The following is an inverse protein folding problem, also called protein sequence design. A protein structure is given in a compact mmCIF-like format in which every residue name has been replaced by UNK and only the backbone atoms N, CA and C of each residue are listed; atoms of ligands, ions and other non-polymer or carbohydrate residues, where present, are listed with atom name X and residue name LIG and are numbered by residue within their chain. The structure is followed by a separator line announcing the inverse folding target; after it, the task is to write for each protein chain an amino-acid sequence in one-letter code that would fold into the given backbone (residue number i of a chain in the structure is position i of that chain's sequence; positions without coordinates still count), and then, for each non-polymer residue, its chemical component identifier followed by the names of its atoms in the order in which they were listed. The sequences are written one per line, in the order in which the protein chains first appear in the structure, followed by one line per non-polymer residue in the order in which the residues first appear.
data_IF_228294266343
#
_entry.id   IF_228294266343
#
_cell.length_a   1.000
_cell.length_b   1.000
_cell.length_c   1.000
_cell.angle_alpha   90.00
_cell.angle_beta   90.00
_cell.angle_gamma   90.00
#
_symmetry.space_group_name_H-M   'P 1'
#
loop_
_entity.id
_entity.type
_entity.pdbx_description
1 polymer ?
#
# COMPACT_ATOMS: atom_id res chain seq x y z
N UNK A 1 -18.85 1.00 -13.37
CA UNK A 1 -18.07 0.62 -12.84
C UNK A 1 -18.81 -0.24 -11.48
N UNK A 2 -18.19 -1.42 -11.33
CA UNK A 2 -18.16 -1.61 -9.82
C UNK A 2 -17.40 -1.55 -8.95
N UNK A 3 -17.51 -1.02 -7.90
CA UNK A 3 -16.82 -0.27 -6.87
C UNK A 3 -15.49 -1.53 -6.67
N UNK A 4 -14.76 -1.53 -6.77
CA UNK A 4 -13.22 -2.68 -6.55
C UNK A 4 -13.25 -2.80 -5.38
N UNK A 5 -13.17 -3.60 -4.08
CA UNK A 5 -12.62 -3.71 -3.00
C UNK A 5 -11.09 -2.79 -3.27
N UNK A 6 -11.14 -2.08 -1.84
CA UNK A 6 -9.63 -1.62 -1.75
C UNK A 6 -8.71 -2.58 -1.56
N UNK A 7 -7.83 -2.52 -2.33
CA UNK A 7 -6.49 -3.71 -2.80
C UNK A 7 -6.64 -4.97 -3.71
N UNK A 8 -8.01 -4.72 -4.81
CA UNK A 8 -7.82 -5.55 -5.31
C UNK A 8 -7.95 -5.12 -6.51
N UNK A 9 -8.03 -5.97 -7.87
CA UNK A 9 -7.36 -5.23 -9.43
C UNK A 9 -7.79 -6.10 -9.81
N UNK A 10 -8.12 -5.93 -11.22
CA UNK A 10 -8.75 -7.14 -12.52
C UNK A 10 -7.35 -7.35 -13.50
N UNK A 11 -7.71 -8.35 -13.42
CA UNK A 11 -6.39 -9.22 -13.95
C UNK A 11 -7.09 -10.08 -14.99
N UNK A 12 -6.74 -9.52 -16.36
CA UNK A 12 -7.31 -9.69 -17.69
C UNK A 12 -6.55 -10.89 -18.36
N UNK A 13 -7.44 -11.87 -19.01
CA UNK A 13 -6.56 -12.89 -19.69
C UNK A 13 -6.82 -12.74 -21.46
N UNK A 14 -6.01 -12.10 -22.32
CA UNK A 14 -6.23 -12.52 -23.51
C UNK A 14 -6.02 -13.70 -23.98
N UNK A 15 -6.76 -14.04 -24.89
CA UNK A 15 -7.38 -15.85 -25.15
C UNK A 15 -7.03 -15.56 -26.93
N UNK A 16 -7.06 -16.88 -27.73
CA UNK A 16 -7.14 -17.45 -28.69
C UNK A 16 -7.54 -18.99 -28.95
N UNK A 17 -8.42 -19.43 -29.36
CA UNK A 17 -9.55 -20.97 -29.25
C UNK A 17 -9.39 -20.82 -30.74
N UNK A 18 -9.12 -22.38 -31.50
CA UNK A 18 -9.10 -22.60 -32.16
C UNK A 18 -10.18 -24.41 -32.06
N UNK A 19 -11.34 -24.21 -32.64
CA UNK A 19 -12.47 -25.57 -32.81
C UNK A 19 -11.78 -26.59 -33.59
N UNK A 20 -10.49 -27.08 -32.98
CA UNK A 20 -10.87 -28.59 -34.15
C UNK A 20 -11.24 -29.66 -33.73
N UNK A 21 -11.88 -29.66 -33.25
CA UNK A 21 -13.03 -30.89 -33.47
C UNK A 21 -13.92 -30.76 -34.07
N UNK A 22 -15.31 -31.80 -34.30
CA UNK A 22 -16.51 -31.70 -35.31
C UNK A 22 -17.80 -31.47 -34.87
N UNK A 23 -17.67 -30.84 -33.32
CA UNK A 23 -18.70 -30.48 -32.39
C UNK A 23 -18.79 -28.58 -32.10
N UNK A 24 -19.26 -28.19 -32.65
CA UNK A 24 -19.54 -26.61 -32.11
C UNK A 24 -18.88 -26.60 -30.66
N UNK A 25 -18.26 -25.19 -30.50
CA UNK A 25 -17.83 -24.60 -29.01
C UNK A 25 -18.82 -23.60 -29.05
N UNK A 26 -19.58 -23.26 -27.44
CA UNK A 26 -20.47 -22.61 -26.80
C UNK A 26 -19.34 -21.86 -25.96
N UNK A 27 -19.19 -20.40 -26.06
CA UNK A 27 -18.11 -20.17 -24.88
C UNK A 27 -18.56 -19.92 -23.44
N UNK A 28 -20.19 -19.60 -23.65
CA UNK A 28 -20.60 -19.88 -22.11
C UNK A 28 -20.76 -20.88 -21.37
N UNK A 29 -19.83 -21.89 -22.02
CA UNK A 29 -19.72 -23.32 -21.51
C UNK A 29 -18.05 -23.32 -20.75
N UNK A 30 -17.02 -22.10 -21.27
CA UNK A 30 -15.77 -22.49 -21.31
C UNK A 30 -15.78 -22.35 -19.64
N UNK A 31 -15.05 -23.58 -18.82
CA UNK A 31 -14.46 -23.34 -17.72
C UNK A 31 -13.22 -22.76 -17.92
N UNK A 32 -12.72 -21.93 -17.21
CA UNK A 32 -12.11 -20.69 -16.96
C UNK A 32 -11.25 -20.62 -15.73
N UNK A 33 -9.90 -20.99 -15.50
CA UNK A 33 -9.89 -20.79 -14.04
C UNK A 33 -8.54 -20.14 -13.76
N UNK A 34 -8.11 -19.20 -12.85
CA UNK A 34 -6.94 -18.51 -12.51
C UNK A 34 -6.19 -18.50 -11.51
N UNK A 35 -5.01 -19.58 -11.06
CA UNK A 35 -4.48 -20.03 -9.50
C UNK A 35 -3.65 -19.40 -9.95
N UNK A 36 -3.22 -18.89 -8.09
CA UNK A 36 -2.02 -18.29 -8.07
C UNK A 36 -0.95 -19.63 -7.40
N UNK A 37 0.52 -18.88 -7.08
CA UNK A 37 1.85 -19.48 -6.60
C UNK A 37 1.11 -20.31 -5.52
N UNK A 38 0.16 -19.96 -4.43
CA UNK A 38 0.14 -20.37 -2.97
C UNK A 38 -0.99 -21.18 -2.94
N UNK A 39 -2.15 -21.14 -4.40
CA UNK A 39 -3.24 -22.07 -4.47
C UNK A 39 -4.02 -21.67 -4.64
N UNK A 40 -4.70 -20.38 -3.89
CA UNK A 40 -5.78 -19.91 -4.51
C UNK A 40 -6.23 -19.70 -6.12
N UNK A 41 -7.75 -20.06 -5.83
CA UNK A 41 -8.69 -19.87 -7.73
C UNK A 41 -9.60 -18.93 -7.45
N UNK A 42 -9.30 -18.60 -8.62
CA UNK A 42 -9.94 -17.10 -9.07
C UNK A 42 -11.01 -17.29 -10.16
N UNK A 43 -11.85 -17.23 -9.97
CA UNK A 43 -13.06 -18.02 -10.97
C UNK A 43 -13.36 -16.34 -11.46
N UNK A 44 -13.82 -16.38 -12.64
CA UNK A 44 -14.14 -15.38 -13.85
C UNK A 44 -15.15 -14.40 -13.48
N UNK A 45 -14.77 -13.31 -13.32
CA UNK A 45 -15.91 -12.04 -13.43
C UNK A 45 -16.74 -12.04 -14.36
N UNK A 46 -18.02 -11.69 -14.50
CA UNK A 46 -19.08 -11.64 -15.07
C UNK A 46 -18.76 -10.20 -16.03
N UNK A 47 -18.81 -10.09 -17.21
CA UNK A 47 -18.74 -8.82 -17.92
C UNK A 47 -17.63 -8.20 -17.80
N UNK A 48 -16.44 -8.62 -16.91
CA UNK A 48 -15.08 -8.30 -16.82
C UNK A 48 -14.16 -8.27 -18.20
N UNK A 49 -14.54 -9.45 -19.05
CA UNK A 49 -13.59 -9.63 -20.20
C UNK A 49 -14.21 -8.21 -21.26
N UNK A 50 -15.24 -7.62 -21.29
CA UNK A 50 -15.45 -6.39 -21.72
C UNK A 50 -14.56 -5.11 -21.61
N UNK A 51 -13.42 -5.34 -20.66
CA UNK A 51 -12.22 -4.62 -20.15
C UNK A 51 -10.87 -4.78 -21.09
N UNK A 52 -11.29 -5.65 -21.91
CA UNK A 52 -9.83 -5.97 -22.36
C UNK A 52 -10.44 -6.06 -23.86
N UNK A 53 -9.05 -6.19 -24.50
CA UNK A 53 -8.88 -6.34 -26.27
C UNK A 53 -9.93 -6.72 -27.29
N UNK A 54 -10.15 -7.48 -27.02
CA UNK A 54 -11.00 -8.54 -27.70
C UNK A 54 -12.24 -8.50 -27.17
N UNK A 55 -12.88 -8.37 -25.73
CA UNK A 55 -13.93 -8.57 -25.13
C UNK A 55 -14.43 -9.82 -25.00
N UNK A 56 -15.20 -10.16 -24.33
CA UNK A 56 -16.58 -11.41 -24.21
C UNK A 56 -16.42 -12.32 -25.43
N UNK A 57 -15.53 -13.18 -25.54
CA UNK A 57 -16.41 -13.91 -26.00
C UNK A 57 -17.41 -14.59 -26.10
N UNK A 58 -18.35 -14.47 -26.89
CA UNK A 58 -19.72 -14.98 -27.18
C UNK A 58 -20.45 -16.14 -28.04
N UNK A 59 -19.72 -15.49 -29.24
CA UNK A 59 -20.13 -16.38 -30.76
C UNK A 59 -19.97 -17.28 -30.35
N UNK A 60 -21.03 -18.59 -30.90
CA UNK A 60 -20.45 -20.44 -31.18
C UNK A 60 -18.83 -20.32 -32.60
N UNK A 61 -18.06 -21.04 -31.75
CA UNK A 61 -17.49 -21.55 -32.50
C UNK A 61 -17.39 -23.07 -33.32
N UNK A 62 -18.39 -22.64 -34.89
CA UNK A 62 -17.97 -23.83 -35.51
C UNK A 62 -16.55 -24.95 -36.00
N UNK A 63 -16.93 -25.98 -36.11
CA UNK A 63 -15.82 -26.97 -36.46
C UNK A 63 -15.02 -26.32 -37.44
N UNK A 64 -13.26 -25.99 -36.86
CA UNK A 64 -12.38 -25.07 -37.50
C UNK A 64 -12.76 -23.70 -37.36
N UNK A 65 -13.64 -23.43 -36.80
CA UNK A 65 -13.35 -21.83 -36.66
C UNK A 65 -12.80 -21.32 -35.44
N UNK A 66 -11.81 -19.96 -35.66
CA UNK A 66 -11.08 -19.50 -34.22
C UNK A 66 -11.90 -17.96 -34.16
N UNK A 67 -11.84 -18.19 -32.45
CA UNK A 67 -12.37 -16.94 -31.75
C UNK A 67 -11.66 -16.67 -31.01
N UNK A 68 -11.59 -15.29 -30.72
CA UNK A 68 -10.52 -14.56 -29.54
C UNK A 68 -11.36 -13.77 -28.65
N UNK A 69 -11.08 -13.70 -27.55
CA UNK A 69 -11.50 -12.92 -26.17
C UNK A 69 -11.14 -13.03 -25.21
N UNK A 70 -11.59 -11.90 -24.36
CA UNK A 70 -10.75 -11.28 -23.02
C UNK A 70 -11.87 -12.42 -21.97
N UNK A 71 -11.14 -12.51 -20.99
CA UNK A 71 -11.82 -13.04 -19.53
C UNK A 71 -11.34 -12.56 -18.39
N UNK A 72 -11.61 -11.61 -17.52
CA UNK A 72 -11.34 -10.88 -16.38
C UNK A 72 -11.10 -11.83 -15.65
N UNK A 73 -10.55 -11.36 -13.99
CA UNK A 73 -10.47 -12.09 -12.76
C UNK A 73 -10.63 -10.94 -11.98
N UNK A 74 -11.16 -10.81 -10.62
CA UNK A 74 -11.10 -9.62 -9.44
C UNK A 74 -9.90 -10.78 -8.41
N UNK A 75 -8.40 -9.95 -8.25
CA UNK A 75 -7.27 -10.66 -7.69
C UNK A 75 -6.51 -9.80 -6.64
N UNK A 76 -6.45 -10.37 -5.81
CA UNK A 76 -5.53 -9.03 -4.91
C UNK A 76 -4.15 -8.17 -5.37
N UNK A 77 -4.30 -7.29 -5.42
CA UNK A 77 -2.99 -6.57 -6.06
C UNK A 77 -1.41 -6.64 -5.89
N UNK A 78 -1.50 -7.65 -4.37
CA UNK A 78 0.04 -8.15 -3.76
C UNK A 78 -0.17 -9.35 -4.38
N UNK A 79 -0.15 -10.11 -5.40
CA UNK A 79 -0.30 -11.49 -5.66
C UNK A 79 1.61 -11.45 -6.39
N UNK A 80 2.13 -13.07 -5.74
CA UNK A 80 3.36 -12.83 -5.99
C UNK A 80 3.17 -14.68 -6.68
N UNK A 81 4.24 -14.53 -7.41
CA UNK A 81 4.83 -15.69 -8.36
C UNK A 81 3.83 -16.32 -9.85
N UNK A 82 4.16 -17.23 -10.63
CA UNK A 82 3.07 -17.33 -11.59
C UNK A 82 1.57 -17.57 -11.21
N UNK A 83 0.89 -16.89 -12.37
CA UNK A 83 -0.43 -17.85 -12.26
C UNK A 83 -0.57 -18.20 -13.25
N UNK A 84 -1.19 -19.69 -13.22
CA UNK A 84 -1.57 -20.86 -14.00
C UNK A 84 -3.51 -20.81 -14.29
N UNK A 85 -3.26 -19.97 -15.21
CA UNK A 85 -4.17 -20.18 -15.99
C UNK A 85 -5.02 -21.12 -16.71
N UNK A 86 -6.15 -21.89 -16.61
CA UNK A 86 -6.43 -23.20 -17.08
C UNK A 86 -8.16 -23.21 -17.39
N UNK A 87 -8.19 -23.90 -18.64
CA UNK A 87 -9.08 -23.73 -19.68
C UNK A 87 -9.76 -25.30 -19.99
N UNK A 88 -11.14 -25.02 -20.23
CA UNK A 88 -12.16 -26.44 -20.27
C UNK A 88 -12.73 -26.27 -21.45
N UNK A 89 -12.94 -26.61 -22.61
CA UNK A 89 -14.02 -25.91 -23.64
C UNK A 89 -15.27 -26.59 -23.60
N UNK A 90 -15.58 -27.76 -22.17
CA UNK A 90 -16.85 -28.56 -21.69
C UNK A 90 -17.00 -28.04 -20.00
N UNK A 91 -18.19 -28.02 -19.60
CA UNK A 91 -18.13 -28.60 -18.28
C UNK A 91 -18.32 -29.99 -18.07
N UNK A 92 -17.24 -30.08 -16.89
CA UNK A 92 -16.82 -31.86 -16.61
C UNK A 92 -16.26 -32.44 -17.55
N UNK A 93 -15.17 -31.52 -18.62
CA UNK A 93 -13.87 -32.26 -19.29
C UNK A 93 -12.92 -32.66 -18.49
N UNK A 94 -12.76 -34.05 -18.47
CA UNK A 94 -11.30 -34.20 -18.02
C UNK A 94 -9.74 -33.77 -18.29
N UNK A 95 -10.11 -33.12 -19.51
CA UNK A 95 -9.29 -32.56 -20.18
C UNK A 95 -8.95 -30.92 -20.05
N UNK A 96 -7.55 -30.43 -19.58
CA UNK A 96 -7.86 -29.02 -19.23
C UNK A 96 -6.67 -28.36 -19.91
N UNK A 97 -6.50 -27.20 -20.40
CA UNK A 97 -5.40 -26.67 -20.88
C UNK A 97 -4.72 -25.97 -19.87
N UNK A 98 -3.61 -25.69 -19.17
CA UNK A 98 -3.06 -24.89 -18.28
C UNK A 98 -2.20 -24.35 -18.93
N UNK A 99 -1.90 -22.68 -19.13
CA UNK A 99 -0.89 -22.15 -19.59
C UNK A 99 -0.14 -21.06 -17.77
N UNK A 100 0.97 -21.78 -18.02
CA UNK A 100 1.33 -20.81 -16.83
C UNK A 100 2.07 -18.90 -17.30
N UNK A 101 1.13 -18.65 -16.91
CA UNK A 101 1.81 -17.28 -17.24
C UNK A 101 2.82 -16.46 -16.41
N UNK A 102 3.90 -16.11 -16.79
CA UNK A 102 5.02 -15.55 -15.50
C UNK A 102 4.51 -14.01 -15.45
N UNK A 103 3.99 -13.77 -14.35
CA UNK A 103 3.45 -12.86 -13.84
C UNK A 103 4.36 -12.30 -12.50
N UNK A 104 5.04 -11.79 -13.04
CA UNK A 104 5.61 -10.72 -12.18
C UNK A 104 4.61 -9.23 -11.77
N UNK A 105 3.68 -8.89 -10.28
CA UNK A 105 3.46 -8.19 -10.45
C UNK A 105 4.14 -6.90 -10.65
N UNK A 106 3.76 -6.27 -11.22
CA UNK A 106 4.23 -4.56 -11.92
C UNK A 106 4.35 -4.22 -10.44
N UNK A 107 5.74 -3.98 -9.81
CA UNK A 107 5.88 -3.33 -8.47
C UNK A 107 4.53 -2.32 -8.27
N UNK A 108 3.95 -3.26 -7.08
CA UNK A 108 2.62 -2.35 -6.63
C UNK A 108 3.58 -1.24 -6.06
N UNK A 109 3.59 -0.14 -6.10
CA UNK A 109 4.06 1.08 -5.52
C UNK A 109 3.32 1.35 -4.26
N UNK A 110 3.77 0.56 -2.96
CA UNK A 110 2.76 0.83 -2.18
C UNK A 110 1.82 1.88 -2.09
N UNK A 111 0.75 2.17 -2.47
CA UNK A 111 -0.68 3.26 -2.51
C UNK A 111 0.70 4.19 -0.88
N UNK A 112 0.94 5.17 -1.27
CA UNK A 112 1.52 5.71 -0.75
C UNK A 112 1.22 5.78 0.86
N UNK A 113 1.96 5.41 1.98
CA UNK A 113 1.92 4.94 2.90
C UNK A 113 2.11 6.69 3.20
N UNK A 114 0.18 6.81 3.58
CA UNK A 114 0.44 8.13 4.25
C UNK A 114 1.34 8.78 4.99
N UNK A 115 2.27 9.92 5.32
CA UNK A 115 3.39 10.16 5.60
C UNK A 115 3.19 9.78 7.16
N UNK A 116 4.10 8.73 7.90
CA UNK A 116 4.16 7.92 8.93
C UNK A 116 5.18 8.58 9.54
N UNK A 117 5.56 9.52 10.79
CA UNK A 117 6.30 9.53 11.84
C UNK A 117 6.44 8.53 12.94
N UNK A 118 7.79 7.80 13.29
CA UNK A 118 7.49 7.76 14.80
C UNK A 118 9.37 8.49 14.91
N UNK A 119 8.40 8.76 16.56
CA UNK A 119 9.32 9.29 16.91
C UNK A 119 9.78 8.98 18.23
N UNK A 120 11.36 9.01 18.59
CA UNK A 120 11.94 9.05 19.75
C UNK A 120 12.68 10.03 20.61
N UNK A 121 12.42 10.10 21.69
CA UNK A 121 13.36 11.34 22.03
C UNK A 121 14.05 10.21 23.30
N UNK A 122 15.38 10.52 22.75
CA UNK A 122 16.80 9.99 23.51
C UNK A 122 17.13 10.65 24.84
N UNK A 123 17.12 11.81 25.22
CA UNK A 123 17.40 12.70 26.53
C UNK A 123 16.64 13.92 26.27
N UNK A 124 16.31 14.63 27.11
CA UNK A 124 15.97 15.74 27.70
C UNK A 124 16.59 16.27 29.81
N UNK A 125 17.51 17.48 29.36
CA UNK A 125 18.06 17.99 30.03
C UNK A 125 18.12 19.20 29.89
N UNK A 126 18.29 20.23 31.24
CA UNK A 126 18.72 21.94 31.33
C UNK A 126 19.94 22.15 30.86
N UNK A 127 20.00 23.18 29.82
CA UNK A 127 21.12 23.50 29.55
C UNK A 127 22.16 24.48 30.86
N UNK A 128 23.17 24.29 30.49
CA UNK A 128 24.46 24.80 31.29
C UNK A 128 23.63 26.02 32.45
N UNK A 129 23.41 27.28 31.81
CA UNK A 129 22.79 28.22 32.40
C UNK A 129 21.46 27.95 32.72
N UNK A 130 20.50 26.80 33.21
CA UNK A 130 19.42 26.29 33.66
C UNK A 130 18.20 27.03 32.93
N UNK A 131 18.26 27.93 32.51
CA UNK A 131 17.26 28.68 31.64
C UNK A 131 16.72 27.71 30.73
N UNK A 132 16.82 27.09 30.13
CA UNK A 132 16.35 26.40 28.84
C UNK A 132 16.41 24.72 29.04
N UNK A 133 15.00 24.35 28.81
CA UNK A 133 14.91 22.63 28.54
C UNK A 133 15.54 22.43 26.71
N UNK A 134 16.32 21.32 27.03
CA UNK A 134 17.39 20.62 25.83
C UNK A 134 16.44 19.40 25.81
N UNK A 135 15.84 19.32 24.48
CA UNK A 135 15.48 17.62 24.61
C UNK A 135 15.98 17.16 23.07
N UNK A 136 16.58 16.30 23.48
CA UNK A 136 17.26 15.60 22.14
C UNK A 136 16.65 14.06 21.66
N UNK A 137 16.12 14.24 20.33
CA UNK A 137 15.62 12.53 19.65
C UNK A 137 15.90 12.38 18.57
N UNK A 138 14.95 12.05 17.56
CA UNK A 138 14.78 11.99 16.17
C UNK A 138 13.64 10.87 15.73
N UNK A 139 13.20 11.57 14.65
CA UNK A 139 11.83 11.69 13.92
C UNK A 139 12.32 10.53 12.95
N UNK A 140 11.99 9.62 12.32
CA UNK A 140 11.54 8.65 11.51
C UNK A 140 10.42 8.93 10.48
N UNK A 141 10.84 8.84 8.94
CA UNK A 141 10.00 9.10 8.55
C UNK A 141 9.67 7.02 7.73
N UNK A 142 8.78 6.40 8.36
CA UNK A 142 8.23 5.70 8.09
C UNK A 142 7.25 5.12 7.15
N UNK A 143 6.57 6.31 6.65
CA UNK A 143 5.60 6.07 5.64
C UNK A 143 6.29 6.26 4.02
N UNK A 144 5.76 6.08 3.04
CA UNK A 144 5.83 6.21 1.78
C UNK A 144 5.94 7.57 1.08
N UNK A 145 5.60 9.21 1.81
CA UNK A 145 5.81 10.39 1.39
C UNK A 145 6.34 10.58 1.95
N UNK A 146 7.08 12.00 1.63
CA UNK A 146 7.60 13.03 2.51
C UNK A 146 7.07 13.16 3.48
N UNK A 147 7.73 13.42 4.72
CA UNK A 147 7.09 14.01 5.98
C UNK A 147 7.41 15.99 6.30
N UNK A 148 6.83 16.10 6.05
CA UNK A 148 6.68 17.94 6.75
C UNK A 148 6.72 17.96 7.70
N UNK A 149 7.73 18.17 9.33
CA UNK A 149 7.51 19.07 10.40
C UNK A 149 7.21 20.43 10.05
N UNK A 150 6.42 21.01 11.13
CA UNK A 150 6.29 22.58 10.85
C UNK A 150 6.48 23.29 12.31
N UNK A 151 6.41 23.78 12.92
CA UNK A 151 6.45 24.56 14.02
C UNK A 151 4.97 24.55 15.23
N UNK A 152 4.29 24.59 14.32
CA UNK A 152 2.82 24.17 14.82
C UNK A 152 2.58 22.57 15.79
N UNK A 153 3.63 21.50 14.53
CA UNK A 153 2.90 20.38 15.01
C UNK A 153 4.08 19.37 15.86
N UNK A 154 4.72 20.79 16.94
CA UNK A 154 5.81 20.50 18.24
C UNK A 154 5.26 21.35 19.38
N UNK A 155 4.66 21.20 20.12
CA UNK A 155 4.75 21.94 21.47
C UNK A 155 5.11 21.50 22.93
N UNK A 156 5.41 22.60 23.96
CA UNK A 156 5.92 21.85 25.19
C UNK A 156 4.54 22.58 26.19
N UNK A 157 4.21 21.82 26.65
CA UNK A 157 3.04 22.05 27.81
C UNK A 157 3.32 21.98 29.31
N UNK A 158 3.17 22.42 29.86
CA UNK A 158 2.91 21.79 31.54
C UNK A 158 1.85 22.31 32.16
N UNK A 159 2.01 22.16 33.71
CA UNK A 159 0.72 22.77 34.49
C UNK A 159 0.86 24.34 34.43
N UNK A 160 1.89 24.92 34.09
CA UNK A 160 1.82 26.47 34.16
C UNK A 160 1.89 26.85 32.71
N UNK A 161 1.37 26.35 31.69
CA UNK A 161 0.82 26.62 30.16
C UNK A 161 1.85 26.42 29.19
N UNK A 162 1.87 26.73 28.29
CA UNK A 162 2.97 26.15 27.54
C UNK A 162 4.29 27.19 27.58
N UNK A 163 5.16 26.24 27.11
CA UNK A 163 6.48 26.84 26.79
C UNK A 163 7.08 27.09 25.25
N UNK A 164 7.50 28.23 25.41
CA UNK A 164 8.09 29.01 24.07
C UNK A 164 9.62 28.45 23.53
N UNK A 165 8.95 27.51 22.40
CA UNK A 165 10.42 27.33 21.50
C UNK A 165 11.47 27.96 20.90
N UNK A 166 12.64 28.00 21.65
CA UNK A 166 13.55 28.94 21.41
C UNK A 166 14.60 28.58 20.16
N UNK A 167 14.71 27.29 19.71
CA UNK A 167 15.45 26.94 18.88
C UNK A 167 14.84 25.53 18.55
N UNK A 168 15.30 25.42 17.34
CA UNK A 168 15.50 23.67 16.84
C UNK A 168 16.60 23.45 16.00
N UNK A 169 17.14 22.38 16.05
CA UNK A 169 18.08 22.23 14.92
C UNK A 169 18.17 20.47 14.69
N UNK A 170 18.07 20.63 13.62
CA UNK A 170 17.86 21.90 12.61
C UNK A 170 16.80 22.48 12.96
N UNK A 171 16.89 23.81 11.89
CA UNK A 171 15.71 24.52 11.79
C UNK A 171 14.90 24.24 11.08
N UNK A 172 13.49 24.59 11.71
CA UNK A 172 12.16 24.37 11.09
C UNK A 172 11.83 24.92 9.86
N UNK A 173 10.91 24.30 8.43
CA UNK A 173 10.72 22.92 8.78
C UNK A 173 11.09 22.53 8.52
N UNK A 174 11.21 20.67 8.69
CA UNK A 174 11.74 19.60 8.95
C UNK A 174 11.03 19.00 7.73
N UNK A 175 12.36 18.64 6.47
CA UNK A 175 11.47 17.95 5.28
C UNK A 175 12.54 16.49 5.40
N UNK A 176 11.63 15.56 5.80
CA UNK A 176 11.97 13.92 5.74
C UNK A 176 12.05 13.16 4.77
N UNK A 177 12.82 12.99 4.11
CA UNK A 177 11.87 11.92 2.83
C UNK A 177 11.87 10.62 3.54
N UNK A 178 10.68 9.72 3.08
CA UNK A 178 10.66 8.38 2.77
C UNK A 178 11.59 7.17 3.53
N UNK A 179 11.54 6.56 4.60
CA UNK A 179 12.40 5.62 5.01
C UNK A 179 14.05 6.60 5.87
N UNK A 180 13.93 7.78 5.87
CA UNK A 180 14.88 8.59 6.92
C UNK A 180 14.86 9.04 7.83
N UNK A 181 16.18 9.13 8.69
CA UNK A 181 15.62 8.81 10.07
C UNK A 181 16.86 10.70 10.20
N UNK A 182 15.42 11.99 10.97
CA UNK A 182 16.26 12.86 11.51
C UNK A 182 16.62 13.08 12.83
N UNK A 183 17.85 13.26 12.65
CA UNK A 183 17.85 13.73 14.33
C UNK A 183 17.70 15.41 14.67
N UNK A 184 17.13 15.36 15.80
CA UNK A 184 16.62 17.15 16.28
C UNK A 184 16.95 17.30 17.85
N UNK A 185 17.34 18.26 17.90
CA UNK A 185 17.61 19.24 19.18
C UNK A 185 16.29 20.23 19.25
N UNK A 186 15.18 20.25 20.42
CA UNK A 186 14.34 21.32 20.11
C UNK A 186 15.25 22.04 21.77
N UNK A 187 14.87 23.50 21.87
CA UNK A 187 15.14 23.98 22.97
C UNK A 187 14.03 24.76 23.05
N UNK A 188 13.83 24.58 24.22
CA UNK A 188 12.26 25.34 25.15
C UNK A 188 12.57 26.30 26.17
N UNK A 189 12.19 27.38 26.35
CA UNK A 189 12.28 27.98 27.85
C UNK A 189 11.79 26.99 28.87
N UNK A 190 12.81 27.15 29.93
CA UNK A 190 12.27 26.05 31.06
C UNK A 190 11.01 26.65 31.88
N UNK A 191 9.78 25.53 31.49
CA UNK A 191 8.95 25.20 32.63
C UNK A 191 9.02 25.71 33.61
N UNK A 192 7.87 26.47 34.25
CA UNK A 192 7.84 26.96 35.40
C UNK A 192 6.87 25.41 36.41
N UNK A 193 7.10 24.35 35.99
CA UNK A 193 7.07 23.16 36.33
C UNK A 193 8.31 22.19 36.15
N UNK A 194 7.48 20.99 37.40
CA UNK A 194 8.58 19.99 37.61
C UNK A 194 8.02 18.77 36.54
N UNK A 195 6.76 18.90 35.83
CA UNK A 195 6.92 17.44 34.85
C UNK A 195 6.70 18.85 33.58
N UNK A 196 6.64 18.82 32.35
CA UNK A 196 6.27 19.33 30.98
C UNK A 196 6.02 17.79 30.26
N UNK A 197 5.03 17.96 28.98
CA UNK A 197 4.26 17.15 27.86
C UNK A 197 5.12 17.45 26.51
N UNK A 198 5.83 17.30 26.38
CA UNK A 198 6.34 17.23 24.60
C UNK A 198 5.10 16.40 23.60
N UNK A 199 4.47 17.16 22.69
CA UNK A 199 3.99 16.56 21.57
C UNK A 199 4.88 16.69 20.67
N UNK A 200 5.00 16.45 19.84
CA UNK A 200 5.57 16.67 18.34
C UNK A 200 4.96 15.34 17.37
N UNK A 201 4.53 15.50 16.40
CA UNK A 201 3.22 15.00 15.43
C UNK A 201 2.37 14.11 16.24
N UNK A 202 1.91 14.55 17.39
CA UNK A 202 0.49 13.48 17.62
C UNK A 202 1.20 12.92 18.62
N UNK A 203 2.53 12.68 19.23
CA UNK A 203 3.15 11.83 20.20
C UNK A 203 3.47 12.78 20.93
N UNK A 204 3.13 11.96 22.48
CA UNK A 204 2.83 12.51 23.41
C UNK A 204 4.43 11.97 24.25
N UNK A 205 5.25 13.20 25.37
CA UNK A 205 6.46 12.31 25.82
C UNK A 205 6.43 13.28 27.37
N UNK A 206 6.42 12.84 28.22
CA UNK A 206 6.30 13.15 29.39
C UNK A 206 7.90 13.44 30.20
N UNK A 207 8.07 15.07 30.20
CA UNK A 207 9.20 14.81 30.96
C UNK A 207 9.26 15.34 32.43
N UNK A 208 9.78 14.02 33.20
CA UNK A 208 9.84 14.78 34.47
C UNK A 208 11.23 15.27 35.24
N UNK A 209 11.34 15.85 36.30
CA UNK A 209 12.19 16.08 37.38
C UNK A 209 12.66 17.47 36.46
N UNK A 210 12.30 17.93 36.38
CA UNK A 210 12.71 19.63 35.81
C UNK A 210 12.66 20.75 36.93
N UNK A 211 14.33 20.72 37.58
CA UNK A 211 14.58 21.10 38.78
C UNK A 211 13.91 22.46 39.14
#
# INVERSE_FOLDING_TARGET
MPDLFPGTMYYLVEFQVENVGEIPLKPQWFQMQLRDAVGNVYLPVTDAGELGEYGTLSDELAPGAVGQGSVGYLVPQAMTGPLVWTFAPQPGSSIWASVSIPYQAGEVEPAPTAAQAEVTITDAFLSAGGDLLVIEGEVRNTGGQQLVVKVDDISLSSSAGMSALRSAAPPLPWEIAPGQTQIIELQYEKPDASTALLSLLGYSFEIRGIP
#
